data_IF_863662893595
#
_entry.id   IF_863662893595
#
_cell.length_a   1.000
_cell.length_b   1.000
_cell.length_c   1.000
_cell.angle_alpha   90.00
_cell.angle_beta   90.00
_cell.angle_gamma   90.00
#
_symmetry.space_group_name_H-M   'P 1'
#
loop_
_entity.id
_entity.type
_entity.pdbx_description
1 polymer ?
#
# COMPACT_ATOMS: atom_id res chain seq x y z
N UNK A 1 15.55 -35.48 -1.24
CA UNK A 1 15.50 -33.83 -1.13
C UNK A 1 15.35 -33.43 0.62
N UNK A 2 16.00 -32.59 0.66
CA UNK A 2 15.80 -31.69 1.99
C UNK A 2 15.22 -30.76 2.17
N UNK A 3 14.08 -30.45 3.04
CA UNK A 3 13.25 -29.32 3.34
C UNK A 3 13.98 -28.93 4.63
N UNK A 4 13.97 -27.25 4.85
CA UNK A 4 14.54 -26.91 6.13
C UNK A 4 13.61 -25.53 6.07
N UNK A 5 13.41 -25.19 7.35
CA UNK A 5 12.17 -23.90 8.01
C UNK A 5 13.90 -23.41 9.09
N UNK A 6 14.02 -22.38 8.98
CA UNK A 6 14.73 -21.67 10.46
C UNK A 6 14.35 -19.97 11.08
N UNK A 7 13.82 -19.96 11.94
CA UNK A 7 13.27 -18.91 12.45
C UNK A 7 14.84 -18.14 12.97
N UNK A 8 14.50 -17.18 12.20
CA UNK A 8 15.31 -15.91 12.28
C UNK A 8 15.98 -15.29 13.63
N UNK A 9 14.64 -15.30 14.73
CA UNK A 9 14.42 -14.39 15.92
C UNK A 9 15.28 -15.06 16.80
N UNK A 10 15.34 -16.39 17.06
CA UNK A 10 15.65 -17.68 17.85
C UNK A 10 16.93 -18.55 17.46
N UNK A 11 16.62 -18.53 16.60
CA UNK A 11 18.01 -19.21 15.16
C UNK A 11 17.37 -20.86 15.26
N UNK A 12 16.67 -21.17 16.01
CA UNK A 12 16.00 -22.62 15.91
C UNK A 12 15.84 -23.14 14.25
N UNK A 13 16.30 -24.10 14.31
CA UNK A 13 16.41 -24.94 12.75
C UNK A 13 15.43 -26.39 12.72
N UNK A 14 14.08 -26.64 12.34
CA UNK A 14 13.67 -27.87 11.95
C UNK A 14 14.01 -28.41 10.06
N UNK A 15 14.55 -29.45 10.62
CA UNK A 15 14.92 -29.98 9.26
C UNK A 15 14.21 -31.05 8.82
N UNK A 16 13.57 -31.62 7.83
CA UNK A 16 12.59 -32.48 7.37
C UNK A 16 13.79 -33.23 5.85
N UNK A 17 14.54 -34.32 6.48
CA UNK A 17 14.93 -35.03 4.80
C UNK A 17 13.75 -36.12 4.26
N UNK A 18 13.42 -35.91 3.39
CA UNK A 18 12.26 -36.53 2.24
C UNK A 18 13.18 -37.70 1.41
N UNK A 19 13.19 -38.68 1.89
CA UNK A 19 14.22 -39.89 1.44
C UNK A 19 12.54 -40.40 0.61
N UNK A 20 13.49 -40.63 -0.52
CA UNK A 20 12.71 -41.50 -2.14
C UNK A 20 12.33 -42.87 -2.31
N UNK A 21 10.79 -43.13 -1.47
CA UNK A 21 10.45 -44.32 -1.32
C UNK A 21 8.93 -44.34 -2.30
N UNK A 22 8.65 -43.00 -2.69
CA UNK A 22 7.70 -43.54 -3.62
C UNK A 22 7.72 -42.37 -4.88
N UNK A 23 8.53 -43.17 -6.26
CA UNK A 23 8.12 -41.97 -7.38
C UNK A 23 7.38 -42.35 -8.49
N UNK A 24 6.58 -41.31 -8.64
CA UNK A 24 5.37 -41.30 -9.28
C UNK A 24 5.60 -41.96 -10.53
N UNK A 25 4.75 -43.12 -11.60
CA UNK A 25 4.66 -43.89 -12.31
C UNK A 25 4.71 -42.79 -13.84
N UNK A 26 5.44 -42.85 -15.05
CA UNK A 26 5.54 -42.08 -15.93
C UNK A 26 4.17 -41.57 -16.71
N UNK A 27 3.06 -42.95 -16.43
CA UNK A 27 1.82 -42.50 -16.47
C UNK A 27 0.89 -41.45 -15.46
N UNK A 28 1.93 -41.60 -14.28
CA UNK A 28 1.01 -40.85 -13.36
C UNK A 28 0.89 -39.24 -13.16
N UNK A 29 2.54 -39.32 -14.11
CA UNK A 29 2.97 -38.17 -14.62
C UNK A 29 2.37 -37.34 -15.59
N UNK A 30 2.68 -38.36 -16.58
CA UNK A 30 1.63 -37.57 -17.61
C UNK A 30 0.10 -37.28 -17.66
N UNK A 31 -0.47 -37.85 -16.40
CA UNK A 31 -1.86 -38.04 -15.85
C UNK A 31 -2.12 -36.35 -15.08
N UNK A 32 -1.15 -36.32 -14.10
CA UNK A 32 -0.67 -35.00 -13.27
C UNK A 32 -0.29 -33.78 -14.48
N UNK A 33 0.30 -33.98 -15.18
CA UNK A 33 0.29 -32.73 -16.10
C UNK A 33 -0.86 -32.87 -16.96
N UNK A 34 -1.77 -33.50 -17.46
CA UNK A 34 -3.08 -32.89 -18.34
C UNK A 34 -4.20 -32.49 -17.07
N UNK A 35 -4.07 -32.89 -16.09
CA UNK A 35 -4.85 -32.59 -15.08
C UNK A 35 -4.77 -31.27 -14.87
N UNK A 36 -3.26 -30.69 -14.65
CA UNK A 36 -3.01 -29.65 -14.14
C UNK A 36 -3.42 -28.26 -15.60
N UNK A 37 -3.11 -28.49 -16.66
CA UNK A 37 -3.18 -27.88 -17.37
C UNK A 37 -4.79 -28.27 -17.73
N UNK A 38 -6.24 -28.64 -17.58
CA UNK A 38 -7.38 -28.76 -17.52
C UNK A 38 -7.96 -27.80 -16.55
N UNK A 39 -7.47 -27.64 -15.13
CA UNK A 39 -7.44 -26.94 -13.60
C UNK A 39 -6.43 -25.75 -13.78
N UNK A 40 -5.78 -25.54 -14.69
CA UNK A 40 -4.84 -24.33 -14.65
C UNK A 40 -5.79 -23.01 -14.66
N UNK A 41 -6.31 -22.64 -15.41
CA UNK A 41 -7.68 -21.79 -15.41
C UNK A 41 -8.55 -21.59 -13.96
N UNK A 42 -9.04 -22.40 -13.07
CA UNK A 42 -9.58 -22.60 -11.93
C UNK A 42 -8.62 -22.03 -10.73
N UNK A 43 -7.12 -23.10 -10.95
CA UNK A 43 -6.90 -22.64 -9.98
C UNK A 43 -6.28 -21.12 -9.72
N UNK A 44 -6.26 -20.40 -11.08
CA UNK A 44 -5.39 -19.11 -11.56
C UNK A 44 -6.70 -18.38 -11.03
N UNK A 45 -7.99 -18.35 -11.40
CA UNK A 45 -9.20 -17.95 -10.64
C UNK A 45 -9.19 -17.94 -8.98
N UNK A 46 -8.67 -19.06 -8.23
CA UNK A 46 -8.75 -19.27 -7.08
C UNK A 46 -7.50 -19.04 -6.12
N UNK A 47 -6.32 -18.47 -7.26
CA UNK A 47 -5.26 -17.80 -6.56
C UNK A 47 -5.78 -16.65 -6.78
N UNK A 48 -6.35 -16.10 -7.69
CA UNK A 48 -6.65 -14.62 -7.85
C UNK A 48 -7.82 -14.21 -6.65
N UNK A 49 -8.39 -15.36 -6.10
CA UNK A 49 -9.30 -14.87 -5.14
C UNK A 49 -8.34 -14.46 -3.52
N UNK A 50 -7.57 -15.67 -3.38
CA UNK A 50 -6.85 -15.51 -2.30
C UNK A 50 -6.28 -14.37 -1.97
N UNK A 51 -4.81 -14.10 -3.43
CA UNK A 51 -4.25 -12.62 -3.31
C UNK A 51 -5.39 -11.33 -3.10
N UNK A 52 -6.42 -11.26 -3.95
CA UNK A 52 -7.27 -10.49 -3.43
C UNK A 52 -7.73 -10.21 -1.97
N UNK A 53 -7.63 -11.53 -1.40
CA UNK A 53 -8.16 -11.50 0.16
C UNK A 53 -7.28 -11.02 1.26
N UNK A 54 -5.73 -11.53 0.91
CA UNK A 54 -4.29 -11.45 1.70
C UNK A 54 -4.22 -10.08 1.44
N UNK A 55 -4.64 -8.87 -0.03
CA UNK A 55 -4.30 -7.89 0.06
C UNK A 55 -5.21 -6.60 0.67
N UNK A 56 -6.30 -7.45 0.86
CA UNK A 56 -7.47 -6.32 1.53
C UNK A 56 -7.02 -6.45 2.70
N UNK A 57 -7.03 -7.61 3.57
CA UNK A 57 -6.30 -7.57 5.21
C UNK A 57 -4.88 -7.09 5.22
N UNK A 58 -4.24 -7.05 4.46
CA UNK A 58 -3.11 -6.39 4.77
C UNK A 58 -3.09 -4.73 4.73
N UNK A 59 -4.01 -4.58 3.75
CA UNK A 59 -4.48 -2.93 3.82
C UNK A 59 -5.07 -2.26 4.94
N UNK A 60 -6.29 -3.52 5.36
CA UNK A 60 -7.02 -3.27 6.54
C UNK A 60 -6.00 -3.24 7.58
N UNK A 61 -5.38 -3.58 8.58
CA UNK A 61 -4.36 -3.90 9.17
C UNK A 61 -3.36 -2.90 8.94
N UNK A 62 -2.67 -2.48 7.57
CA UNK A 62 -2.00 -1.21 7.60
C UNK A 62 -2.57 0.11 7.83
N UNK A 63 -3.91 0.34 7.56
CA UNK A 63 -4.70 1.17 7.68
C UNK A 63 -4.79 1.58 9.52
N UNK A 64 -5.06 0.68 9.93
CA UNK A 64 -5.76 0.74 11.43
C UNK A 64 -4.35 0.58 11.83
N UNK A 65 -3.61 0.25 11.58
CA UNK A 65 -2.05 0.68 12.15
C UNK A 65 -1.94 1.99 12.46
N UNK A 66 -1.94 2.26 10.91
CA UNK A 66 -1.33 4.06 10.72
C UNK A 66 -1.87 4.85 11.26
N UNK A 67 -3.66 4.82 11.23
CA UNK A 67 -4.46 5.18 11.95
C UNK A 67 -4.37 5.45 13.51
N UNK A 68 -3.57 4.53 14.41
CA UNK A 68 -3.87 4.18 15.42
C UNK A 68 -2.07 5.03 15.97
N UNK A 69 -1.23 4.94 14.83
CA UNK A 69 0.47 5.76 15.47
C UNK A 69 0.04 6.86 14.82
N UNK A 70 -0.86 7.55 14.08
CA UNK A 70 -0.95 9.07 14.17
C UNK A 70 -1.83 9.65 14.99
N UNK A 71 -2.41 9.30 16.08
CA UNK A 71 -3.04 9.73 17.44
C UNK A 71 -3.14 10.72 17.13
N UNK A 72 -3.34 11.76 18.17
CA UNK A 72 -3.61 13.22 17.90
C UNK A 72 -3.32 14.07 16.77
N UNK A 73 -2.64 13.67 15.78
CA UNK A 73 -2.22 14.43 14.45
C UNK A 73 -2.95 14.67 13.88
N UNK A 74 -4.27 13.97 13.94
CA UNK A 74 -5.83 13.61 12.62
C UNK A 74 -6.76 13.73 13.49
N UNK A 75 -7.39 14.74 13.32
CA UNK A 75 -9.16 14.97 14.27
C UNK A 75 -9.48 13.43 13.87
N UNK A 76 -10.45 13.09 14.75
CA UNK A 76 -11.70 12.08 14.76
C UNK A 76 -12.36 12.05 13.00
N UNK A 77 -12.67 13.64 13.13
CA UNK A 77 -13.55 13.90 11.66
C UNK A 77 -12.76 13.65 10.36
N UNK A 78 -11.39 13.54 10.84
CA UNK A 78 -10.77 13.14 9.19
C UNK A 78 -10.21 11.36 9.52
N UNK A 79 -10.44 10.92 10.59
CA UNK A 79 -10.41 9.39 10.24
C UNK A 79 -11.56 8.76 10.60
N UNK A 80 -12.64 9.00 11.09
CA UNK A 80 -13.68 8.67 10.60
C UNK A 80 -14.29 8.16 8.87
N UNK A 81 -13.92 8.92 8.04
CA UNK A 81 -13.90 8.29 6.60
C UNK A 81 -13.25 6.99 6.22
N UNK A 82 -11.67 6.94 6.76
CA UNK A 82 -10.96 6.20 6.55
C UNK A 82 -11.61 4.76 7.80
N UNK A 83 -12.20 5.15 8.78
CA UNK A 83 -12.68 3.95 9.51
C UNK A 83 -14.03 2.97 8.88
N UNK A 84 -14.44 4.27 8.73
CA UNK A 84 -15.69 3.47 7.82
C UNK A 84 -15.60 2.74 6.23
N UNK A 85 -14.55 3.18 5.08
CA UNK A 85 -13.74 2.50 4.38
C UNK A 85 -13.55 1.22 4.55
N UNK A 86 -12.21 1.25 6.21
CA UNK A 86 -12.22 0.19 6.70
C UNK A 86 -13.18 -0.90 6.96
N UNK A 87 -14.28 -0.26 7.54
CA UNK A 87 -15.32 -1.63 7.94
C UNK A 87 -16.25 -2.24 6.09
N UNK A 88 -16.21 -0.96 5.95
CA UNK A 88 -16.90 -1.67 4.52
C UNK A 88 -16.08 -2.36 3.99
N UNK A 89 -14.74 -2.52 3.63
CA UNK A 89 -13.59 -3.72 3.33
C UNK A 89 -14.19 -4.92 4.18
N UNK A 90 -13.82 -4.64 5.44
CA UNK A 90 -13.87 -6.18 6.08
C UNK A 90 -15.38 -6.43 5.90
N UNK A 91 -16.27 -5.60 5.63
CA UNK A 91 -17.75 -6.36 5.18
C UNK A 91 -18.24 -6.85 3.96
N UNK A 92 -17.12 -6.74 3.13
CA UNK A 92 -17.07 -6.82 1.52
C UNK A 92 -16.24 -8.19 1.50
N UNK A 93 -15.17 -8.78 2.58
CA UNK A 93 -14.04 -9.30 2.54
C UNK A 93 -15.78 -10.90 3.31
N UNK A 94 -16.63 -10.51 4.09
CA UNK A 94 -16.89 -11.48 4.41
C UNK A 94 -17.82 -12.63 3.11
N UNK A 95 -18.01 -11.77 2.05
CA UNK A 95 -18.88 -12.48 0.85
C UNK A 95 -17.97 -12.93 0.23
N UNK A 96 -18.05 -12.95 -1.09
CA UNK A 96 -17.42 -13.69 -2.52
C UNK A 96 -17.49 -12.97 -3.56
N UNK A 97 -17.88 -11.63 -3.53
CA UNK A 97 -17.35 -10.74 -4.74
C UNK A 97 -16.19 -10.22 -4.77
N UNK A 98 -15.66 -10.78 -5.05
CA UNK A 98 -14.03 -10.06 -5.60
C UNK A 98 -14.19 -8.45 -6.31
N UNK A 99 -14.91 -8.16 -7.03
CA UNK A 99 -14.82 -7.00 -7.38
C UNK A 99 -15.33 -5.76 -6.86
N UNK A 100 -16.35 -6.23 -5.59
CA UNK A 100 -16.83 -5.57 -4.40
C UNK A 100 -15.22 -5.04 -3.46
N UNK A 101 -15.15 -6.50 -3.10
CA UNK A 101 -13.12 -6.26 -2.43
C UNK A 101 -12.51 -5.79 -3.24
N UNK A 102 -12.21 -5.80 -4.42
CA UNK A 102 -11.26 -4.36 -5.04
C UNK A 102 -11.33 -3.25 -4.57
N UNK A 103 -12.81 -2.63 -5.45
CA UNK A 103 -13.47 -1.97 -5.19
C UNK A 103 -13.34 -1.03 -3.76
N UNK A 104 -13.43 -1.88 -2.86
CA UNK A 104 -13.64 -1.41 -1.19
C UNK A 104 -12.09 -1.27 -1.04
N UNK A 105 -11.33 -1.91 -1.06
CA UNK A 105 -9.93 -2.08 -0.95
C UNK A 105 -9.03 -0.62 -1.61
N UNK A 106 -9.70 -0.06 -2.99
CA UNK A 106 -9.15 1.38 -3.43
C UNK A 106 -9.95 2.31 -2.43
N UNK A 107 -11.05 2.06 -1.94
CA UNK A 107 -11.82 3.18 -1.19
C UNK A 107 -11.20 3.54 0.09
N UNK A 108 -10.36 2.33 0.66
CA UNK A 108 -9.74 2.88 1.69
C UNK A 108 -8.22 3.38 1.16
N UNK A 109 -7.96 3.17 0.34
CA UNK A 109 -6.69 3.73 -0.12
C UNK A 109 -6.88 5.36 -0.53
N UNK A 110 -7.99 5.36 -0.87
CA UNK A 110 -8.47 6.87 -1.47
C UNK A 110 -8.70 7.44 -0.67
N UNK A 111 -9.12 6.62 0.90
CA UNK A 111 -9.79 7.99 2.22
C UNK A 111 -8.42 8.32 2.76
N UNK A 112 -7.43 7.26 2.83
CA UNK A 112 -6.09 7.38 3.76
C UNK A 112 -5.44 8.46 3.13
N UNK A 113 -5.12 8.77 1.76
CA UNK A 113 -4.48 9.42 1.01
C UNK A 113 -4.75 10.84 1.18
N UNK A 114 -6.23 10.66 1.27
CA UNK A 114 -6.95 12.06 1.49
C UNK A 114 -6.66 13.03 3.21
N UNK A 115 -6.73 11.83 4.19
CA UNK A 115 -5.85 11.85 5.19
C UNK A 115 -4.47 12.00 5.26
N UNK A 116 -3.13 11.48 4.66
CA UNK A 116 -2.18 11.96 4.60
C UNK A 116 -1.75 13.32 3.68
N UNK A 117 -2.75 13.58 2.86
CA UNK A 117 -2.43 14.74 1.74
C UNK A 117 -3.01 15.79 3.12
N UNK A 118 -3.87 15.87 3.80
CA UNK A 118 -3.76 16.95 4.44
C UNK A 118 -3.08 17.06 5.51
N UNK A 119 -2.65 15.91 6.38
CA UNK A 119 -1.03 16.35 7.30
C UNK A 119 -0.45 16.73 6.41
N UNK A 120 0.45 16.45 5.65
CA UNK A 120 1.15 17.07 4.65
C UNK A 120 1.24 18.50 4.56
N UNK A 121 -0.08 18.94 3.84
CA UNK A 121 -0.53 19.99 3.56
C UNK A 121 -0.66 21.05 5.10
N UNK A 122 -0.97 20.33 6.50
CA UNK A 122 -0.78 20.79 7.71
C UNK A 122 0.96 21.11 8.06
N UNK A 123 1.84 20.09 7.64
CA UNK A 123 3.17 20.13 8.20
C UNK A 123 3.84 21.05 7.80
N UNK A 124 3.82 21.63 6.04
CA UNK A 124 4.16 22.14 5.33
C UNK A 124 4.38 23.41 6.23
N UNK A 125 5.20 24.49 6.43
CA UNK A 125 5.56 25.68 7.27
C UNK A 125 4.62 26.34 6.77
N UNK A 126 2.96 26.69 7.44
CA UNK A 126 3.19 28.03 7.37
C UNK A 126 4.03 29.40 7.83
N UNK A 127 4.26 29.47 6.78
CA UNK A 127 5.54 30.57 6.76
C UNK A 127 4.80 31.67 7.70
N UNK A 128 5.02 31.81 8.34
CA UNK A 128 4.71 32.87 9.21
C UNK A 128 5.20 34.23 8.64
N UNK A 129 4.39 35.12 7.84
CA UNK A 129 4.84 36.71 7.72
C UNK A 129 4.09 37.32 9.58
N UNK A 130 5.43 36.93 10.01
CA UNK A 130 5.57 37.97 11.09
C UNK A 130 7.24 38.08 11.70
N UNK A 131 7.60 38.62 11.00
CA UNK A 131 8.60 39.70 10.76
C UNK A 131 8.14 41.01 11.14
N UNK A 132 8.18 41.35 12.36
CA UNK A 132 8.49 42.49 13.15
C UNK A 132 8.89 43.85 12.90
N UNK A 133 7.81 45.21 12.72
CA UNK A 133 8.20 46.39 12.25
C UNK A 133 8.66 47.07 13.02
N UNK A 134 9.87 47.26 13.39
CA UNK A 134 10.83 48.07 13.17
C UNK A 134 12.35 47.88 13.25
N UNK A 135 13.01 48.06 12.20
CA UNK A 135 14.22 48.69 12.94
C UNK A 135 15.49 48.65 11.45
N UNK A 136 15.72 49.49 10.52
CA UNK A 136 16.84 49.86 9.48
C UNK A 136 16.59 50.61 8.46
N UNK A 137 16.39 51.85 8.60
CA UNK A 137 16.54 52.61 7.04
C UNK A 137 17.91 52.18 6.44
N UNK A 138 17.08 51.99 5.44
CA UNK A 138 17.63 52.67 3.56
C UNK A 138 17.88 52.13 2.38
N UNK A 139 17.21 53.19 1.44
CA UNK A 139 17.67 52.48 -0.03
C UNK A 139 16.72 52.27 -1.01
N UNK A 140 15.77 53.13 -1.37
CA UNK A 140 15.34 53.61 -3.09
C UNK A 140 14.91 52.55 -3.70
N UNK A 141 13.93 52.37 -4.01
CA UNK A 141 13.00 52.86 -5.32
C UNK A 141 12.33 51.60 -6.28
N UNK A 142 11.28 51.37 -6.53
CA UNK A 142 9.89 51.47 -7.96
C UNK A 142 10.28 49.84 -7.96
N UNK A 143 9.10 49.48 -7.87
CA UNK A 143 7.94 49.00 -9.38
C UNK A 143 7.38 47.77 -9.45
N UNK A 144 5.98 47.28 -9.36
CA UNK A 144 5.14 46.65 -10.11
C UNK A 144 5.63 45.15 -9.67
N UNK A 145 3.78 44.89 -9.78
CA UNK A 145 3.41 43.26 -9.52
C UNK A 145 3.94 42.67 -10.88
N UNK A 146 3.94 41.10 -10.08
CA UNK A 146 2.88 39.97 -10.52
C UNK A 146 3.54 39.30 -11.46
N UNK A 147 3.21 37.87 -10.89
CA UNK A 147 2.78 36.50 -11.10
C UNK A 147 4.36 36.13 -11.72
N UNK A 148 4.83 34.72 -10.28
CA UNK A 148 5.89 33.96 -10.14
C UNK A 148 5.30 32.51 -10.95
N UNK A 149 5.28 32.78 -12.16
CA UNK A 149 5.29 31.74 -12.83
C UNK A 149 6.50 30.57 -13.01
N UNK A 150 6.30 29.55 -12.39
CA UNK A 150 7.73 28.42 -12.44
C UNK A 150 7.50 27.98 -14.15
N UNK A 151 8.17 28.23 -14.81
CA UNK A 151 8.84 27.58 -16.06
C UNK A 151 9.94 26.47 -15.74
N UNK A 152 8.97 25.09 -15.65
CA UNK A 152 10.00 23.91 -15.11
C UNK A 152 10.60 23.41 -16.61
N UNK A 153 11.81 23.90 -16.76
CA UNK A 153 12.80 23.72 -17.99
C UNK A 153 13.13 22.00 -17.35
N UNK A 154 12.58 20.81 -18.14
CA UNK A 154 13.02 19.43 -18.30
C UNK A 154 14.50 19.49 -19.06
N UNK A 155 15.17 19.19 -19.08
CA UNK A 155 16.34 18.16 -19.69
C UNK A 155 16.47 16.77 -19.61
N UNK A 156 16.11 16.36 -21.08
CA UNK A 156 15.79 14.87 -21.21
C UNK A 156 17.66 14.24 -21.43
N UNK A 157 17.60 13.87 -20.21
CA UNK A 157 19.04 13.31 -20.19
C UNK A 157 19.17 11.90 -21.47
N UNK A 158 20.09 12.08 -22.72
CA UNK A 158 19.97 10.92 -23.62
C UNK A 158 21.44 9.87 -22.88
N UNK A 159 20.94 8.87 -22.99
CA UNK A 159 21.40 7.88 -22.95
C UNK A 159 22.42 7.20 -23.90
N UNK A 160 23.82 7.21 -23.87
CA UNK A 160 24.51 6.36 -24.80
C UNK A 160 25.18 4.96 -24.26
#
# INVERSE_FOLDING_TARGET
MNVSAKDLGTGAEQKITITASSNLSKEDIDKAVREAEQYAAQDKARKDEVDTRNNADQIIYQSEKTLNEMGDKVTEAEKAPVKEAIEKLKTAQKGTDLAAIKAATEEVQKAFYAVSEKLYKNAAPQGEPNANPNAGQAGQQAGGNDDGVVDADYEEVKDN
#
